data_IF_549825774257
#
_entry.id   IF_549825774257
#
_cell.length_a   1.000
_cell.length_b   1.000
_cell.length_c   1.000
_cell.angle_alpha   90.00
_cell.angle_beta   90.00
_cell.angle_gamma   90.00
#
_symmetry.space_group_name_H-M   'P 1'
#
loop_
_entity.id
_entity.type
_entity.pdbx_description
1 polymer ?
#
# COMPACT_ATOMS: atom_id res chain seq x y z
N UNK A 1 -20.29 -26.59 17.17
CA UNK A 1 -19.82 -25.57 18.15
C UNK A 1 -18.56 -25.15 17.27
N UNK A 2 -19.71 -23.41 17.20
CA UNK A 2 -18.84 -22.75 16.03
C UNK A 2 -17.68 -21.80 16.64
N UNK A 3 -16.62 -21.70 16.73
CA UNK A 3 -15.13 -20.95 17.55
C UNK A 3 -15.01 -20.07 16.17
N UNK A 4 -15.65 -20.07 15.33
CA UNK A 4 -14.95 -19.14 14.15
C UNK A 4 -15.35 -17.73 14.04
N UNK A 5 -15.99 -17.26 14.82
CA UNK A 5 -16.62 -15.44 14.77
C UNK A 5 -15.64 -14.49 15.41
N UNK A 6 -14.89 -14.83 16.39
CA UNK A 6 -14.43 -13.81 17.28
C UNK A 6 -12.67 -13.44 16.78
N UNK A 7 -11.71 -14.56 16.36
CA UNK A 7 -10.40 -14.01 15.82
C UNK A 7 -10.58 -13.64 14.35
N UNK A 8 -11.26 -14.51 13.68
CA UNK A 8 -11.88 -14.15 12.43
C UNK A 8 -11.98 -12.26 12.36
N UNK A 9 -12.88 -11.94 13.26
CA UNK A 9 -13.57 -10.50 12.97
C UNK A 9 -12.41 -9.71 13.33
N UNK A 10 -11.64 -10.21 14.23
CA UNK A 10 -10.66 -8.94 14.82
C UNK A 10 -9.40 -8.70 13.93
N UNK A 11 -9.29 -10.21 13.24
CA UNK A 11 -7.96 -9.88 11.94
C UNK A 11 -9.04 -8.91 11.02
N UNK A 12 -10.37 -9.29 10.77
CA UNK A 12 -10.93 -8.48 9.49
C UNK A 12 -10.87 -6.96 9.81
N UNK A 13 -11.70 -6.49 11.18
CA UNK A 13 -11.68 -5.13 11.74
C UNK A 13 -9.85 -4.84 11.41
N UNK A 14 -8.85 -5.41 12.56
CA UNK A 14 -7.74 -4.69 11.73
C UNK A 14 -7.04 -4.15 10.29
N UNK A 15 -7.57 -5.31 9.21
CA UNK A 15 -6.96 -5.23 7.66
C UNK A 15 -7.85 -4.34 7.10
N UNK A 16 -8.91 -3.98 7.78
CA UNK A 16 -10.29 -2.60 7.31
C UNK A 16 -9.57 -1.17 7.81
N UNK A 17 -9.34 -1.57 8.66
CA UNK A 17 -8.41 -0.03 9.42
C UNK A 17 -7.07 0.33 8.78
N UNK A 18 -6.33 -0.95 8.53
CA UNK A 18 -4.61 -0.32 7.78
C UNK A 18 -5.22 -0.35 6.28
N UNK A 19 -5.93 -1.04 5.89
CA UNK A 19 -6.25 -0.51 4.26
C UNK A 19 -7.22 1.70 4.29
N UNK A 20 -7.92 1.35 5.28
CA UNK A 20 -7.93 2.70 5.48
C UNK A 20 -7.32 3.56 5.56
N UNK A 21 -6.09 3.63 6.67
CA UNK A 21 -5.54 3.83 7.01
C UNK A 21 -3.79 3.98 5.59
N UNK A 22 -3.78 3.59 5.14
CA UNK A 22 -2.35 3.41 3.66
C UNK A 22 -3.26 4.37 3.03
N UNK A 23 -4.76 4.32 2.64
CA UNK A 23 -5.26 5.20 1.29
C UNK A 23 -5.30 6.44 2.48
N UNK A 24 -5.92 7.00 3.37
CA UNK A 24 -5.79 8.05 3.62
C UNK A 24 -4.22 8.77 3.59
N UNK A 25 -3.19 8.26 3.72
CA UNK A 25 -1.51 8.57 3.39
C UNK A 25 -1.95 8.84 1.89
N UNK A 26 -2.28 7.48 1.35
CA UNK A 26 -1.77 7.52 -0.58
C UNK A 26 -2.45 8.56 -1.10
N UNK A 27 -3.79 9.00 -0.23
CA UNK A 27 -4.80 10.26 -0.61
C UNK A 27 -4.25 11.35 -0.59
N UNK A 28 -3.32 11.34 0.14
CA UNK A 28 -2.64 12.90 0.82
C UNK A 28 -1.94 13.82 -0.53
N UNK A 29 -2.31 15.17 -0.62
CA UNK A 29 -2.37 15.90 -1.83
C UNK A 29 -0.64 15.50 -2.07
N UNK A 30 -0.37 14.70 -3.00
CA UNK A 30 1.19 14.79 -3.76
C UNK A 30 0.63 16.15 -5.10
N UNK A 31 1.09 17.26 -4.68
CA UNK A 31 0.28 18.30 -5.48
C UNK A 31 1.40 18.52 -6.54
N UNK A 32 0.84 19.54 -7.11
CA UNK A 32 2.07 20.00 -8.53
C UNK A 32 3.80 20.01 -8.04
N UNK A 33 4.64 20.13 -8.63
CA UNK A 33 6.08 20.32 -8.20
C UNK A 33 6.40 21.26 -7.12
N UNK A 34 5.58 22.82 -7.71
CA UNK A 34 5.34 23.86 -7.07
C UNK A 34 5.36 24.02 -5.43
N UNK A 35 4.59 23.07 -5.68
CA UNK A 35 4.18 23.12 -4.05
C UNK A 35 4.26 21.50 -3.03
N UNK A 36 5.74 20.97 -3.43
CA UNK A 36 5.90 19.94 -2.96
C UNK A 36 6.90 20.58 -1.81
N UNK A 37 6.76 19.46 -0.45
CA UNK A 37 7.03 19.33 1.11
C UNK A 37 8.35 19.62 0.92
N UNK A 38 8.90 19.97 2.51
CA UNK A 38 9.88 19.43 2.33
C UNK A 38 10.86 18.54 2.78
N UNK A 39 11.78 18.18 2.02
CA UNK A 39 12.88 17.08 2.36
C UNK A 39 12.23 16.08 3.13
N UNK A 40 12.53 16.76 4.53
CA UNK A 40 12.24 15.99 5.83
C UNK A 40 10.34 15.62 5.93
N UNK A 41 10.05 16.26 5.28
CA UNK A 41 8.22 15.86 5.09
C UNK A 41 8.10 14.88 4.19
N UNK A 42 8.67 15.22 3.15
CA UNK A 42 8.70 13.56 1.95
C UNK A 42 9.39 12.21 2.50
N UNK A 43 10.44 12.54 3.73
CA UNK A 43 10.65 11.18 3.64
C UNK A 43 10.32 10.80 5.24
N UNK A 44 9.87 11.57 5.75
CA UNK A 44 8.64 10.84 6.67
C UNK A 44 7.43 10.08 6.65
N UNK A 45 6.58 11.25 5.03
CA UNK A 45 5.70 10.06 4.49
C UNK A 45 6.06 8.80 3.60
N UNK A 46 7.09 8.93 3.26
CA UNK A 46 7.57 7.47 2.84
C UNK A 46 7.86 6.52 3.95
N UNK A 47 8.70 6.95 4.62
CA UNK A 47 8.60 6.03 5.96
C UNK A 47 7.20 5.55 6.74
N UNK A 48 5.86 6.45 5.78
CA UNK A 48 4.82 6.12 6.49
C UNK A 48 3.66 5.20 6.04
N UNK A 49 4.11 5.42 4.51
CA UNK A 49 3.80 4.60 3.39
C UNK A 49 3.85 3.30 3.45
N UNK A 50 5.61 3.11 4.05
CA UNK A 50 5.98 1.73 3.86
C UNK A 50 5.67 1.18 5.18
N UNK A 51 5.85 1.84 6.50
CA UNK A 51 4.96 1.23 7.28
C UNK A 51 3.68 0.49 7.01
N UNK A 52 2.65 1.56 6.66
CA UNK A 52 1.24 1.07 6.40
C UNK A 52 1.05 0.22 5.00
N UNK A 53 1.85 0.20 4.26
CA UNK A 53 1.38 -0.57 2.93
C UNK A 53 2.20 -1.97 3.28
N UNK A 54 3.43 -2.66 4.34
CA UNK A 54 3.70 -3.56 4.27
C UNK A 54 2.76 -4.62 4.76
N UNK A 55 1.81 -4.34 5.54
CA UNK A 55 0.62 -5.02 5.82
C UNK A 55 -0.03 -5.95 4.76
N UNK A 56 -0.58 -4.93 3.72
CA UNK A 56 -1.17 -4.97 2.44
C UNK A 56 -0.12 -6.08 1.70
N UNK A 57 0.50 -5.99 1.73
CA UNK A 57 1.43 -6.51 0.79
C UNK A 57 1.69 -8.14 1.64
N UNK A 58 1.68 -8.37 2.45
CA UNK A 58 1.73 -9.77 3.14
C UNK A 58 0.54 -10.31 3.22
N UNK A 59 -0.90 -10.29 3.12
CA UNK A 59 -1.69 -10.27 3.06
C UNK A 59 -2.12 -10.49 1.63
N UNK A 60 -1.77 -10.01 0.72
CA UNK A 60 -2.01 -10.47 -0.87
C UNK A 60 -1.20 -11.72 -1.13
N UNK A 61 0.17 -11.63 -0.69
CA UNK A 61 1.01 -12.35 -0.91
C UNK A 61 0.68 -13.47 0.06
N UNK A 62 -0.33 -13.84 1.16
CA UNK A 62 -0.89 -15.14 1.50
C UNK A 62 -1.69 -15.54 0.99
N UNK A 63 -2.81 -14.98 0.13
CA UNK A 63 -3.38 -15.16 -1.35
C UNK A 63 -2.72 -16.15 -2.02
N UNK A 64 -3.18 -17.36 -2.73
CA UNK A 64 -2.90 -18.29 -3.23
C UNK A 64 -2.49 -17.58 -4.45
N UNK A 65 -1.48 -17.51 -5.42
CA UNK A 65 -1.01 -17.04 -6.59
C UNK A 65 -2.05 -17.44 -7.57
N UNK A 66 -2.69 -18.74 -7.90
CA UNK A 66 -3.66 -18.88 -8.78
C UNK A 66 -5.23 -18.37 -8.18
N UNK A 67 -5.19 -17.88 -6.77
CA UNK A 67 -6.53 -16.75 -6.77
C UNK A 67 -6.45 -15.50 -6.65
N UNK A 68 -4.94 -14.96 -7.05
CA UNK A 68 -4.96 -14.02 -7.04
C UNK A 68 -5.27 -12.49 -8.55
N UNK A 69 -5.55 -11.75 -8.52
CA UNK A 69 -6.26 -10.56 -9.32
C UNK A 69 -4.63 -10.58 -10.07
N UNK A 70 -5.09 -10.23 -11.66
CA UNK A 70 -3.58 -9.31 -12.08
C UNK A 70 -2.98 -8.23 -11.41
N UNK A 71 -4.08 -7.63 -10.98
CA UNK A 71 -4.23 -6.16 -9.85
C UNK A 71 -3.20 -6.73 -8.79
N UNK A 72 -3.62 -7.90 -7.95
CA UNK A 72 -2.82 -8.34 -6.66
C UNK A 72 -1.43 -8.55 -6.99
N UNK A 73 -1.19 -9.18 -8.63
CA UNK A 73 0.36 -9.78 -8.75
C UNK A 73 0.88 -8.42 -9.05
N UNK A 74 0.57 -7.46 -10.27
CA UNK A 74 1.16 -6.60 -10.46
C UNK A 74 1.74 -5.36 -9.15
N UNK A 75 0.34 -5.63 -8.16
CA UNK A 75 1.13 -4.36 -7.15
C UNK A 75 2.30 -5.22 -6.49
N UNK A 76 2.08 -6.39 -5.98
CA UNK A 76 3.46 -7.06 -5.32
C UNK A 76 4.49 -6.76 -6.35
N UNK A 77 4.70 -6.97 -7.52
CA UNK A 77 6.06 -6.66 -7.88
C UNK A 77 6.20 -5.21 -8.11
N UNK A 78 5.32 -4.07 -8.20
CA UNK A 78 5.66 -2.74 -8.14
C UNK A 78 6.27 -2.88 -7.29
N UNK A 79 5.45 -3.09 -5.78
CA UNK A 79 6.34 -3.11 -4.52
C UNK A 79 7.61 -3.70 -4.32
N UNK A 80 8.07 -4.33 -4.44
CA UNK A 80 9.24 -5.08 -4.62
C UNK A 80 9.86 -3.72 -4.91
N UNK A 81 9.67 -3.69 -6.31
CA UNK A 81 11.00 -2.84 -7.04
C UNK A 81 11.16 -1.64 -6.34
N UNK A 82 9.77 -1.01 -5.78
CA UNK A 82 9.99 0.38 -5.35
C UNK A 82 10.42 0.06 -4.05
N UNK A 83 10.60 -0.57 -3.30
CA UNK A 83 11.19 -1.02 -1.47
C UNK A 83 12.49 -1.51 -1.95
N UNK A 84 13.11 -2.34 -3.29
CA UNK A 84 14.53 -2.84 -3.28
C UNK A 84 15.12 -1.88 -3.61
N UNK A 85 14.89 -0.82 -5.19
CA UNK A 85 15.51 0.10 -5.29
C UNK A 85 15.25 1.45 -4.51
N UNK A 86 14.36 1.63 -4.30
CA UNK A 86 14.13 2.98 -3.22
C UNK A 86 14.23 4.18 -4.60
N UNK A 87 15.15 5.77 -3.97
CA UNK A 87 14.54 6.73 -5.15
C UNK A 87 15.94 6.59 -5.68
N UNK A 88 15.99 7.02 -7.24
CA UNK A 88 16.91 7.06 -7.82
C UNK A 88 17.92 8.22 -7.42
N UNK A 89 18.85 7.95 -7.28
CA UNK A 89 20.41 8.57 -7.30
C UNK A 89 20.65 9.14 -8.63
N UNK A 90 21.50 10.78 -8.11
CA UNK A 90 21.38 11.72 -9.00
C UNK A 90 21.48 13.14 -8.23
N UNK A 91 21.46 14.07 -8.59
CA UNK A 91 21.62 15.89 -8.41
C UNK A 91 19.80 16.18 -8.32
N UNK A 92 19.60 15.72 -8.19
CA UNK A 92 17.98 16.07 -8.23
C UNK A 92 17.30 14.86 -7.35
N UNK A 93 17.74 14.75 -6.04
CA UNK A 93 17.51 13.54 -5.12
C UNK A 93 16.68 14.22 -4.06
N UNK A 94 16.02 15.56 -3.91
CA UNK A 94 14.76 15.32 -4.18
C UNK A 94 13.21 15.09 -4.32
N UNK A 95 13.40 15.56 -5.77
CA UNK A 95 12.61 15.13 -7.00
C UNK A 95 12.38 13.45 -7.14
N UNK A 96 13.71 12.95 -6.73
CA UNK A 96 13.57 11.66 -6.80
C UNK A 96 12.71 10.73 -5.55
N UNK A 97 12.94 11.57 -4.49
CA UNK A 97 12.39 11.19 -3.58
C UNK A 97 10.67 11.63 -3.81
N UNK A 98 10.60 12.60 -3.75
CA UNK A 98 8.84 12.88 -3.93
C UNK A 98 7.84 11.91 -5.14
N UNK A 99 8.52 11.51 -6.06
CA UNK A 99 7.89 10.29 -7.15
C UNK A 99 8.26 8.98 -6.76
N UNK A 100 9.15 9.12 -5.44
CA UNK A 100 9.44 7.36 -5.49
C UNK A 100 8.13 7.19 -4.07
N UNK A 101 7.80 8.64 -3.64
CA UNK A 101 6.84 9.09 -2.45
C UNK A 101 5.39 8.41 -3.52
N UNK A 102 4.88 9.22 -4.39
CA UNK A 102 3.78 9.61 -5.76
C UNK A 102 3.80 7.88 -5.92
N UNK A 103 5.22 7.01 -6.21
CA UNK A 103 5.21 5.73 -7.13
C UNK A 103 4.32 4.79 -5.69
N UNK A 104 5.07 5.04 -4.52
CA UNK A 104 4.81 4.06 -3.33
C UNK A 104 3.43 3.86 -3.16
N UNK A 105 2.83 5.57 -3.01
CA UNK A 105 1.35 5.65 -2.93
C UNK A 105 0.43 5.38 -3.66
N UNK A 106 1.24 5.09 -5.16
CA UNK A 106 -0.42 4.40 -6.19
C UNK A 106 0.06 3.06 -5.80
N UNK A 107 0.68 2.23 -5.88
CA UNK A 107 0.90 0.84 -5.53
C UNK A 107 0.27 0.75 -4.33
N UNK A 108 -0.26 1.30 -3.40
CA UNK A 108 -1.25 1.13 -2.17
C UNK A 108 -2.27 1.38 -2.28
N UNK A 109 -2.46 2.04 -3.40
CA UNK A 109 -4.02 2.40 -3.84
C UNK A 109 -4.32 1.04 -3.99
N UNK A 110 -3.59 0.71 -5.20
CA UNK A 110 -3.90 -0.76 -6.48
C UNK A 110 -4.06 -2.04 -5.03
N UNK A 111 -3.30 -2.05 -4.08
CA UNK A 111 -3.23 -3.30 -3.06
C UNK A 111 -4.30 -3.18 -2.10
N UNK A 112 -4.88 -2.17 -2.02
CA UNK A 112 -6.00 -2.04 -1.13
C UNK A 112 -6.95 -2.47 -2.19
N UNK A 113 -7.16 -1.96 -3.06
CA UNK A 113 -8.51 -2.06 -4.32
C UNK A 113 -8.17 -3.94 -4.33
N UNK A 114 -7.22 -4.62 -4.68
CA UNK A 114 -7.18 -6.22 -4.84
C UNK A 114 -7.45 -6.78 -3.52
N UNK A 115 -7.52 -6.27 -2.11
CA UNK A 115 -7.77 -6.71 -1.09
C UNK A 115 -9.07 -6.76 -0.58
N UNK A 116 -9.72 -5.31 -1.52
CA UNK A 116 -11.64 -5.24 -1.35
C UNK A 116 -11.81 -6.38 -2.43
N UNK A 117 -11.33 -6.60 -3.58
CA UNK A 117 -11.77 -7.44 -4.77
C UNK A 117 -11.87 -9.32 -3.99
N UNK A 118 -10.55 -9.40 -3.02
CA UNK A 118 -10.28 -10.14 -2.94
C UNK A 118 -10.71 -10.87 -1.47
N UNK A 119 -12.19 -9.99 -1.14
CA UNK A 119 -12.89 -10.38 -0.07
C UNK A 119 -13.99 -11.43 -0.36
N UNK A 120 -14.07 -12.29 0.19
CA UNK A 120 -15.47 -12.89 -0.47
C UNK A 120 -16.80 -12.14 0.10
N UNK A 121 -17.17 -11.98 -1.24
CA UNK A 121 -18.54 -11.73 -1.78
C UNK A 121 -19.57 -12.14 -0.61
N UNK A 122 -19.87 -11.92 0.70
CA UNK A 122 -20.74 -12.55 1.53
C UNK A 122 -22.10 -13.30 0.50
N UNK A 123 -21.94 -14.92 0.87
CA UNK A 123 -22.82 -15.42 -0.21
C UNK A 123 -24.07 -15.00 0.71
N UNK A 124 -24.78 -14.65 -0.39
CA UNK A 124 -26.41 -14.09 -0.42
C UNK A 124 -27.24 -15.01 -0.95
#
# INVERSE_FOLDING_TARGET
MTTTNADEQVDTGFRDEAVRTAEALASQPLGPYTDRPSRETVNALVTSLIRHGTPLTTWIAAIPQDDRSPQADNGLTDWGYLIDRGPPDGLDHDHAQWNHARGIARVIENLAEALREARPVSAG
#
